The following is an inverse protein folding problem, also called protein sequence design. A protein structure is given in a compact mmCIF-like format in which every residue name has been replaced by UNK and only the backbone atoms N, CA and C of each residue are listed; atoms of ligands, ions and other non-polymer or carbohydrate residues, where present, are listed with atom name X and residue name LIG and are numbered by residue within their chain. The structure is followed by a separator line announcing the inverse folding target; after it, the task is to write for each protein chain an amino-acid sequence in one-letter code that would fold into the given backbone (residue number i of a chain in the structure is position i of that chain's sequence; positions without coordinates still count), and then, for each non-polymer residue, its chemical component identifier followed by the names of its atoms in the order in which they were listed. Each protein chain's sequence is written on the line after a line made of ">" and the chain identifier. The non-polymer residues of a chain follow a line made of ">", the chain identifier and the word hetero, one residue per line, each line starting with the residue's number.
data_IF_638046039395
#
_entry.id   IF_638046039395
#
_cell.length_a   1.000
_cell.length_b   1.000
_cell.length_c   1.000
_cell.angle_alpha   90.00
_cell.angle_beta   90.00
_cell.angle_gamma   90.00
#
_symmetry.space_group_name_H-M   'P 1'
#
loop_
_entity.id
_entity.type
_entity.pdbx_description
1 polymer ?
#
# COMPACT_ATOMS: atom_id res chain seq x y z
N UNK A 1 -26.10 30.29 -9.47
CA UNK A 1 -26.77 30.03 -10.81
C UNK A 1 -26.15 29.41 -11.88
N UNK A 2 -26.66 28.19 -12.91
CA UNK A 2 -25.66 27.38 -13.93
C UNK A 2 -25.65 27.92 -15.10
N UNK A 3 -25.60 29.32 -14.50
CA UNK A 3 -25.03 30.37 -16.08
C UNK A 3 -26.63 30.00 -17.31
N UNK A 4 -27.55 29.62 -16.86
CA UNK A 4 -29.17 29.51 -17.29
C UNK A 4 -29.71 30.97 -17.48
N UNK A 5 -29.97 31.33 -18.76
CA UNK A 5 -30.45 32.93 -18.64
C UNK A 5 -31.45 33.09 -19.80
N UNK A 6 -32.60 33.70 -19.70
CA UNK A 6 -33.31 34.23 -20.96
C UNK A 6 -32.30 35.23 -21.72
N UNK A 7 -32.23 35.29 -22.98
CA UNK A 7 -31.99 36.55 -23.70
C UNK A 7 -33.43 36.74 -24.51
N UNK A 8 -33.71 38.09 -23.77
CA UNK A 8 -35.10 38.96 -24.26
C UNK A 8 -34.60 39.76 -25.54
N UNK A 9 -32.89 40.02 -25.69
CA UNK A 9 -32.32 40.59 -27.05
C UNK A 9 -33.19 40.13 -28.51
N UNK A 10 -32.78 38.56 -28.25
CA UNK A 10 -32.81 37.30 -28.91
C UNK A 10 -34.15 37.00 -29.35
N UNK A 11 -35.19 37.08 -28.02
CA UNK A 11 -36.56 36.98 -28.18
C UNK A 11 -37.06 37.63 -28.80
N UNK A 12 -36.81 39.09 -28.55
CA UNK A 12 -37.73 40.37 -28.72
C UNK A 12 -37.32 40.46 -30.38
N UNK A 13 -36.04 40.17 -31.19
CA UNK A 13 -36.02 39.97 -32.50
C UNK A 13 -36.15 38.87 -33.31
N UNK A 14 -36.34 37.97 -32.71
CA UNK A 14 -37.47 36.77 -33.07
C UNK A 14 -38.82 37.11 -33.16
N UNK A 15 -39.37 37.51 -32.00
CA UNK A 15 -41.07 38.21 -32.47
C UNK A 15 -40.99 39.56 -33.62
N UNK A 16 -39.90 40.56 -33.30
CA UNK A 16 -39.81 41.70 -34.24
C UNK A 16 -39.88 40.80 -35.87
N UNK A 17 -39.33 39.90 -36.27
CA UNK A 17 -38.82 39.09 -37.41
C UNK A 17 -40.26 38.12 -37.72
N UNK A 18 -40.99 37.94 -37.04
CA UNK A 18 -42.22 37.41 -36.86
C UNK A 18 -42.97 38.11 -38.68
N UNK A 19 -43.84 37.46 -39.09
CA UNK A 19 -44.29 38.10 -40.30
C UNK A 19 -43.67 38.97 -40.94
N UNK A 20 -42.73 39.24 -40.98
CA UNK A 20 -41.47 40.01 -42.53
C UNK A 20 -40.20 39.54 -42.52
N UNK A 21 -40.32 38.29 -42.41
CA UNK A 21 -39.45 37.38 -42.68
C UNK A 21 -40.25 36.49 -44.05
N UNK A 22 -39.73 35.83 -45.12
CA UNK A 22 -40.02 35.01 -45.87
C UNK A 22 -40.75 35.64 -47.10
N UNK A 23 -41.56 34.54 -47.86
CA UNK A 23 -42.30 34.81 -49.01
C UNK A 23 -42.98 35.73 -48.84
N UNK A 24 -43.62 37.04 -50.07
CA UNK A 24 -44.47 37.82 -49.72
C UNK A 24 -46.09 37.82 -49.62
N UNK A 25 -46.33 36.44 -49.92
CA UNK A 25 -47.61 35.66 -49.24
C UNK A 25 -47.34 34.81 -48.11
N UNK A 26 -46.91 34.65 -47.75
CA UNK A 26 -46.67 34.02 -46.47
C UNK A 26 -46.65 35.17 -45.08
N UNK A 27 -45.77 35.91 -45.36
CA UNK A 27 -45.67 37.06 -44.39
C UNK A 27 -47.15 37.64 -44.24
N UNK A 28 -48.00 38.17 -45.62
CA UNK A 28 -49.46 38.59 -45.16
C UNK A 28 -50.46 37.80 -44.00
N UNK A 29 -50.30 36.71 -44.71
CA UNK A 29 -50.48 35.23 -43.78
C UNK A 29 -50.19 35.50 -42.33
N UNK A 30 -49.12 35.10 -42.11
CA UNK A 30 -48.12 35.84 -40.93
C UNK A 30 -48.75 36.86 -40.18
N UNK A 31 -48.85 37.96 -40.70
CA UNK A 31 -49.18 39.34 -40.27
C UNK A 31 -51.06 39.24 -39.27
N UNK A 32 -51.43 38.41 -40.46
CA UNK A 32 -53.15 38.83 -40.62
C UNK A 32 -53.57 37.75 -39.30
N UNK A 33 -53.10 36.23 -39.01
CA UNK A 33 -52.92 35.64 -38.20
C UNK A 33 -52.37 35.82 -36.65
N UNK A 34 -51.72 36.64 -36.86
CA UNK A 34 -51.45 37.45 -35.77
C UNK A 34 -51.85 38.12 -34.70
N UNK A 35 -52.41 38.93 -36.03
CA UNK A 35 -53.20 40.19 -35.56
C UNK A 35 -55.08 39.47 -34.92
N UNK A 36 -55.52 38.22 -35.89
CA UNK A 36 -56.36 37.98 -35.27
C UNK A 36 -56.60 37.13 -34.68
N UNK A 37 -55.08 36.11 -34.21
CA UNK A 37 -55.34 34.95 -32.97
C UNK A 37 -54.49 35.07 -32.26
N UNK A 38 -53.74 35.89 -31.85
CA UNK A 38 -52.07 36.46 -31.76
C UNK A 38 -51.23 35.13 -31.70
N UNK A 39 -49.83 34.97 -31.64
CA UNK A 39 -49.00 34.24 -31.33
C UNK A 39 -48.33 34.44 -30.44
N UNK A 40 -47.75 32.94 -30.37
CA UNK A 40 -46.77 32.60 -28.72
C UNK A 40 -45.56 32.21 -29.85
N UNK A 41 -44.33 32.53 -29.65
CA UNK A 41 -42.86 32.44 -29.71
C UNK A 41 -42.74 31.96 -28.67
N UNK A 42 -41.63 30.94 -28.30
CA UNK A 42 -41.02 30.14 -27.55
C UNK A 42 -39.86 31.36 -27.48
N UNK A 43 -39.42 31.77 -25.95
CA UNK A 43 -38.22 32.37 -25.36
C UNK A 43 -37.28 31.78 -25.87
N UNK A 44 -36.07 32.67 -26.02
CA UNK A 44 -34.72 32.47 -26.75
C UNK A 44 -33.97 32.40 -25.44
N UNK A 45 -33.25 31.22 -25.31
CA UNK A 45 -32.07 31.03 -24.38
C UNK A 45 -30.80 31.29 -24.53
N UNK A 46 -29.96 31.51 -23.48
CA UNK A 46 -28.54 31.65 -23.72
C UNK A 46 -28.07 30.31 -22.00
N UNK A 47 -27.28 29.35 -22.53
CA UNK A 47 -26.44 28.89 -22.13
C UNK A 47 -24.83 29.24 -21.92
N UNK A 48 -24.81 29.64 -20.56
CA UNK A 48 -23.24 29.91 -20.50
C UNK A 48 -22.45 28.63 -19.61
N UNK A 49 -22.30 28.18 -20.85
CA UNK A 49 -20.78 26.63 -20.26
C UNK A 49 -19.73 27.18 -19.12
N UNK A 50 -19.35 28.31 -19.11
CA UNK A 50 -17.89 28.87 -18.41
C UNK A 50 -18.68 28.79 -16.70
N UNK A 51 -19.74 29.64 -16.88
CA UNK A 51 -20.64 29.46 -15.19
C UNK A 51 -20.95 28.62 -15.28
N UNK A 52 -21.59 27.49 -15.63
CA UNK A 52 -21.92 25.99 -15.77
C UNK A 52 -20.58 25.16 -14.92
N UNK A 53 -19.53 25.47 -15.65
CA UNK A 53 -17.94 24.30 -15.07
C UNK A 53 -17.72 24.86 -13.88
N UNK A 54 -17.73 26.80 -13.64
CA UNK A 54 -17.27 27.11 -12.46
C UNK A 54 -18.23 27.15 -11.16
N UNK A 55 -19.23 26.50 -11.05
CA UNK A 55 -20.29 26.20 -10.67
C UNK A 55 -20.22 24.84 -10.17
N UNK A 56 -20.04 24.05 -10.73
CA UNK A 56 -19.54 21.68 -10.60
C UNK A 56 -18.40 22.31 -10.25
N UNK A 57 -17.30 23.16 -10.68
CA UNK A 57 -16.15 23.25 -9.86
C UNK A 57 -16.14 23.29 -8.26
N UNK A 58 -17.11 24.32 -7.90
CA UNK A 58 -17.77 24.68 -6.70
C UNK A 58 -18.41 23.67 -5.72
N UNK A 59 -18.83 22.45 -6.64
CA UNK A 59 -19.75 21.40 -5.72
C UNK A 59 -18.43 20.54 -5.68
N UNK A 60 -17.81 20.79 -6.66
CA UNK A 60 -15.99 19.05 -6.79
C UNK A 60 -15.69 19.49 -5.24
N UNK A 61 -15.60 20.61 -5.28
CA UNK A 61 -14.67 21.27 -4.33
C UNK A 61 -15.28 21.01 -2.87
N UNK A 62 -16.37 20.72 -2.90
CA UNK A 62 -16.70 19.95 -1.53
C UNK A 62 -17.24 18.68 -1.25
N UNK A 63 -17.57 17.71 -2.56
CA UNK A 63 -17.55 16.85 -2.88
C UNK A 63 -16.44 15.72 -3.17
N UNK A 64 -15.53 15.92 -3.46
CA UNK A 64 -14.22 15.51 -4.01
C UNK A 64 -13.77 15.07 -2.85
N UNK A 65 -13.20 13.75 -2.97
CA UNK A 65 -12.12 13.15 -2.11
C UNK A 65 -11.16 12.09 -2.49
N UNK A 66 -9.96 12.66 -1.76
CA UNK A 66 -8.52 11.88 -2.13
C UNK A 66 -8.41 10.72 -2.09
N UNK A 67 -7.99 9.64 -2.91
CA UNK A 67 -7.70 8.58 -2.43
C UNK A 67 -6.73 8.23 -1.83
N UNK A 68 -6.37 7.44 -0.80
CA UNK A 68 -5.51 7.50 0.90
C UNK A 68 -5.63 5.85 0.93
N UNK A 69 -4.22 5.52 0.48
CA UNK A 69 -3.52 4.12 0.68
C UNK A 69 -3.53 3.81 2.36
N UNK A 70 -4.35 2.46 2.56
CA UNK A 70 -3.78 1.70 4.06
C UNK A 70 -2.50 1.73 3.95
N UNK A 71 -2.82 1.90 5.11
CA UNK A 71 -0.64 2.56 5.84
C UNK A 71 -0.43 1.81 7.56
N UNK A 72 0.25 1.32 7.22
CA UNK A 72 0.93 0.55 8.69
C UNK A 72 1.88 1.17 9.34
N UNK A 73 2.18 1.69 10.74
CA UNK A 73 3.52 2.71 11.26
C UNK A 73 3.47 2.59 12.20
N UNK A 74 4.93 1.89 12.79
CA UNK A 74 4.76 1.26 14.46
C UNK A 74 5.63 2.26 15.04
N UNK A 75 4.54 2.74 16.25
CA UNK A 75 5.45 4.17 17.27
C UNK A 75 5.71 3.24 18.73
N UNK A 76 6.77 2.86 18.73
CA UNK A 76 7.85 2.76 20.05
C UNK A 76 7.13 0.68 19.82
N UNK A 77 6.25 0.65 20.70
CA UNK A 77 5.93 -1.18 20.50
C UNK A 77 4.82 -1.25 19.81
N UNK A 78 4.03 0.04 19.51
CA UNK A 78 2.68 -0.12 19.10
C UNK A 78 2.39 0.20 17.49
N UNK A 79 1.55 -1.05 17.15
CA UNK A 79 1.21 -0.70 15.77
C UNK A 79 0.11 -0.08 15.28
N UNK A 80 0.17 0.94 14.75
CA UNK A 80 -1.32 1.85 14.38
C UNK A 80 -1.35 1.94 12.61
N UNK A 81 -2.61 1.29 12.53
CA UNK A 81 -3.21 1.05 11.20
C UNK A 81 -3.89 2.50 10.85
N UNK A 82 -3.88 2.81 9.40
CA UNK A 82 -4.20 3.92 8.81
C UNK A 82 -4.72 3.20 7.90
N UNK A 83 -6.13 3.54 8.07
CA UNK A 83 -7.61 2.98 6.73
C UNK A 83 -7.14 3.47 5.78
N UNK A 84 -7.48 2.79 4.46
CA UNK A 84 -7.75 3.80 3.09
C UNK A 84 -9.03 4.28 3.07
N UNK A 85 -8.99 5.12 2.46
CA UNK A 85 -10.24 5.74 1.88
C UNK A 85 -10.23 5.94 0.61
N UNK A 86 -10.66 5.62 -0.04
CA UNK A 86 -11.56 5.61 -1.34
C UNK A 86 -11.50 7.02 -2.05
N UNK A 87 -11.15 7.10 -3.34
CA UNK A 87 -10.98 8.85 -3.93
C UNK A 87 -12.38 8.35 -4.48
N UNK A 88 -13.04 10.34 -4.77
CA UNK A 88 -14.16 10.21 -5.96
C UNK A 88 -13.82 11.74 -6.34
N UNK A 89 -14.21 11.74 -7.33
CA UNK A 89 -14.18 13.08 -8.09
C UNK A 89 -14.89 13.41 -8.94
N UNK A 90 -15.74 14.65 -8.93
CA UNK A 90 -16.85 14.64 -10.49
C UNK A 90 -16.61 14.94 -11.61
N UNK A 91 -17.21 14.00 -12.40
CA UNK A 91 -16.74 13.86 -13.67
C UNK A 91 -17.39 15.55 -14.38
N UNK A 92 -16.51 16.42 -14.63
CA UNK A 92 -17.12 17.61 -14.35
C UNK A 92 -17.72 17.78 -16.41
N UNK A 93 -16.77 16.95 -17.42
CA UNK A 93 -17.22 17.04 -18.56
C UNK A 93 -18.76 16.71 -19.22
N UNK A 94 -18.63 15.25 -18.17
CA UNK A 94 -19.38 14.60 -18.20
C UNK A 94 -21.05 14.65 -17.30
N UNK A 95 -21.13 15.80 -16.55
CA UNK A 95 -21.87 16.46 -15.66
C UNK A 95 -22.49 17.38 -16.36
N UNK A 96 -21.59 17.98 -17.55
CA UNK A 96 -22.48 19.26 -18.37
C UNK A 96 -23.03 18.93 -19.18
N UNK A 97 -22.57 17.85 -20.15
CA UNK A 97 -23.43 16.71 -20.88
C UNK A 97 -24.47 16.62 -20.65
N UNK A 98 -25.17 16.19 -19.36
CA UNK A 98 -26.16 15.86 -18.63
C UNK A 98 -27.20 17.04 -17.87
N UNK A 99 -26.52 18.05 -17.63
CA UNK A 99 -27.06 19.18 -17.62
C UNK A 99 -27.17 19.97 -18.89
N UNK A 100 -26.81 19.76 -19.83
CA UNK A 100 -27.09 20.09 -21.38
C UNK A 100 -28.45 19.64 -21.86
N UNK A 101 -28.05 18.65 -21.81
CA UNK A 101 -29.51 17.57 -22.37
C UNK A 101 -30.75 17.97 -21.42
N UNK A 102 -30.78 18.25 -19.85
CA UNK A 102 -31.84 18.35 -18.98
C UNK A 102 -32.30 19.80 -19.93
N UNK A 103 -31.78 21.10 -19.65
CA UNK A 103 -31.88 22.54 -20.26
C UNK A 103 -32.46 22.23 -21.44
N UNK A 104 -32.53 20.95 -22.34
CA UNK A 104 -33.23 21.07 -23.64
C UNK A 104 -34.89 20.99 -23.32
N UNK A 105 -34.82 19.86 -22.72
CA UNK A 105 -36.56 19.57 -21.92
C UNK A 105 -37.37 21.03 -21.33
N UNK A 106 -36.62 21.85 -20.97
CA UNK A 106 -37.63 22.80 -20.12
C UNK A 106 -38.40 22.97 -19.01
N UNK A 107 -38.08 21.49 -18.69
CA UNK A 107 -38.73 20.97 -17.49
C UNK A 107 -37.97 20.74 -16.01
N UNK A 108 -38.25 21.10 -15.20
CA UNK A 108 -37.66 20.87 -14.40
C UNK A 108 -37.50 19.61 -13.34
N UNK A 109 -35.84 19.33 -13.17
CA UNK A 109 -35.59 18.34 -12.38
C UNK A 109 -34.45 18.01 -11.98
N UNK A 110 -34.14 17.12 -11.43
CA UNK A 110 -32.54 16.62 -10.77
C UNK A 110 -31.80 16.46 -11.79
N UNK A 111 -30.75 16.92 -11.51
CA UNK A 111 -29.47 17.08 -12.30
C UNK A 111 -28.34 15.99 -11.81
N UNK A 112 -27.98 14.64 -12.41
CA UNK A 112 -27.55 14.06 -12.04
C UNK A 112 -25.98 14.55 -11.98
N UNK A 113 -25.17 13.76 -10.80
CA UNK A 113 -24.06 14.53 -10.74
C UNK A 113 -22.99 13.04 -11.12
N UNK A 114 -21.77 13.22 -12.27
CA UNK A 114 -21.64 12.13 -12.32
C UNK A 114 -20.22 12.23 -11.50
N UNK A 115 -19.53 10.78 -10.54
CA UNK A 115 -18.97 10.98 -9.74
C UNK A 115 -17.81 9.68 -10.40
N UNK A 116 -16.66 9.41 -10.23
CA UNK A 116 -15.87 8.53 -10.57
C UNK A 116 -15.13 8.21 -9.12
N UNK A 117 -15.39 6.79 -9.02
CA UNK A 117 -14.58 6.65 -7.47
C UNK A 117 -13.26 5.99 -8.63
N UNK A 118 -12.38 6.10 -7.23
CA UNK A 118 -11.10 5.94 -7.48
C UNK A 118 -10.70 4.51 -6.24
N UNK A 119 -10.63 3.19 -6.62
CA UNK A 119 -10.09 2.10 -5.14
C UNK A 119 -9.04 2.42 -4.89
N UNK A 120 -7.82 2.42 -3.36
CA UNK A 120 -6.90 2.53 -3.36
C UNK A 120 -6.23 0.83 -3.80
N UNK A 121 -4.83 1.01 -4.35
CA UNK A 121 -4.26 -0.36 -4.28
C UNK A 121 -4.06 -1.31 -3.31
N UNK A 122 -4.08 -0.53 -2.37
CA UNK A 122 -3.83 -1.27 -0.79
C UNK A 122 -5.40 -0.95 0.05
N UNK A 123 -6.34 -1.70 -0.07
CA UNK A 123 -7.27 -1.80 1.02
C UNK A 123 -7.33 -2.08 2.40
N UNK A 124 -6.57 -2.80 2.35
CA UNK A 124 -6.39 -3.64 4.39
C UNK A 124 -4.95 -4.29 4.02
N UNK A 125 -4.49 -4.10 5.73
CA UNK A 125 -3.45 -4.06 6.19
C UNK A 125 -3.55 -4.83 7.23
N UNK A 126 -4.39 -5.20 7.62
CA UNK A 126 -5.21 -5.75 8.88
C UNK A 126 -4.56 -7.11 9.48
N UNK A 127 -4.40 -7.77 8.51
CA UNK A 127 -3.50 -9.09 8.27
C UNK A 127 -1.70 -8.74 8.93
N UNK A 128 -1.18 -7.65 8.25
CA UNK A 128 0.09 -7.01 8.43
C UNK A 128 0.43 -6.70 9.67
N UNK A 129 -0.91 -5.89 10.44
CA UNK A 129 -0.79 -5.30 11.59
C UNK A 129 -0.77 -6.31 12.19
N UNK A 130 -1.59 -7.46 11.98
CA UNK A 130 -1.21 -8.69 13.42
C UNK A 130 0.03 -9.50 13.57
N UNK A 131 0.36 -9.47 12.35
CA UNK A 131 1.98 -9.94 11.97
C UNK A 131 2.87 -9.00 12.85
N UNK A 132 2.86 -7.58 12.35
CA UNK A 132 3.60 -7.09 13.23
C UNK A 132 3.16 -7.02 14.59
N UNK A 133 2.31 -7.19 15.68
CA UNK A 133 1.55 -6.77 16.49
C UNK A 133 2.29 -8.57 17.24
N UNK A 134 2.01 -9.83 17.15
CA UNK A 134 2.42 -10.95 16.84
C UNK A 134 4.29 -10.99 17.51
N UNK A 135 4.99 -9.80 16.48
CA UNK A 135 6.39 -9.83 16.39
C UNK A 135 7.08 -8.88 17.72
N UNK A 136 6.29 -7.93 18.02
CA UNK A 136 6.18 -7.03 18.86
C UNK A 136 5.73 -7.53 20.06
N UNK A 137 4.94 -8.91 20.47
CA UNK A 137 4.29 -9.52 21.24
C UNK A 137 5.13 -9.75 22.51
N UNK A 138 6.40 -9.97 22.32
CA UNK A 138 7.53 -10.69 23.13
C UNK A 138 8.76 -10.31 22.52
N UNK A 139 9.92 -10.08 23.79
CA UNK A 139 11.48 -10.45 23.42
C UNK A 139 11.81 -11.29 22.68
N UNK A 140 12.49 -11.00 21.51
CA UNK A 140 13.04 -11.93 20.53
C UNK A 140 14.82 -12.43 21.94
N UNK A 141 14.87 -13.52 21.84
CA UNK A 141 15.57 -14.37 22.02
C UNK A 141 16.51 -15.43 21.34
N UNK A 142 17.83 -14.76 21.07
CA UNK A 142 18.48 -15.75 20.41
C UNK A 142 19.56 -16.98 20.95
N UNK A 143 19.50 -17.66 20.65
CA UNK A 143 20.32 -19.21 21.92
C UNK A 143 21.01 -19.62 20.80
N UNK A 144 22.72 -20.67 21.39
CA UNK A 144 23.13 -21.05 20.45
C UNK A 144 22.52 -22.82 20.52
N UNK A 145 22.40 -23.78 19.25
CA UNK A 145 22.22 -24.70 19.45
C UNK A 145 22.90 -25.84 19.82
N UNK A 146 22.94 -27.11 21.47
CA UNK A 146 23.69 -27.37 21.80
C UNK A 146 24.62 -26.50 22.55
N UNK A 147 24.57 -24.93 23.58
CA UNK A 147 26.03 -24.65 23.75
C UNK A 147 26.64 -25.42 25.03
N UNK A 148 27.86 -25.79 24.34
CA UNK A 148 28.87 -25.89 25.36
C UNK A 148 29.09 -25.09 26.91
N UNK A 149 30.21 -26.03 27.71
CA UNK A 149 30.29 -24.45 28.59
C UNK A 149 31.53 -23.83 28.40
N UNK A 150 30.96 -22.44 28.44
CA UNK A 150 31.81 -20.96 28.58
C UNK A 150 30.71 -20.73 27.12
N UNK A 151 30.32 -21.21 26.22
CA UNK A 151 29.57 -20.37 25.51
C UNK A 151 28.76 -19.11 25.96
N UNK A 152 28.93 -17.74 24.73
CA UNK A 152 28.94 -16.81 25.04
C UNK A 152 26.76 -16.73 24.89
N UNK A 153 25.68 -15.55 25.36
CA UNK A 153 24.49 -15.57 25.46
C UNK A 153 23.85 -15.96 26.91
N UNK A 154 22.14 -16.71 26.41
CA UNK A 154 21.52 -16.00 24.87
C UNK A 154 21.22 -14.60 24.97
N UNK A 155 20.90 -13.87 23.82
CA UNK A 155 20.91 -12.50 23.75
C UNK A 155 19.42 -12.45 23.59
N UNK A 156 19.37 -11.24 24.10
CA UNK A 156 17.72 -10.90 24.32
C UNK A 156 17.53 -9.48 23.40
N UNK A 157 16.73 -9.49 22.19
CA UNK A 157 16.13 -7.82 21.78
C UNK A 157 15.20 -7.77 22.69
N UNK A 158 15.16 -6.57 23.24
CA UNK A 158 13.94 -5.73 24.07
C UNK A 158 12.86 -5.44 22.94
N UNK A 159 11.42 -5.65 22.94
CA UNK A 159 10.67 -4.78 22.09
C UNK A 159 10.59 -3.79 21.21
N UNK A 160 11.32 -2.75 22.45
CA UNK A 160 11.42 -1.58 22.15
C UNK A 160 12.92 -1.19 21.01
N UNK A 161 13.67 -2.50 21.16
CA UNK A 161 14.55 -1.87 19.73
C UNK A 161 14.53 -3.41 18.89
N UNK A 162 13.62 -4.19 18.79
CA UNK A 162 13.01 -5.17 17.88
C UNK A 162 12.31 -4.40 17.14
N UNK A 163 11.69 -3.07 17.58
CA UNK A 163 10.41 -2.13 16.72
C UNK A 163 11.34 -1.44 16.02
N UNK A 164 12.23 -1.08 16.14
CA UNK A 164 12.97 -0.25 15.53
C UNK A 164 13.74 -0.90 14.38
N UNK A 165 13.44 -2.58 14.14
CA UNK A 165 14.44 -3.22 13.33
C UNK A 165 13.14 -3.67 12.08
N UNK A 166 11.79 -3.30 12.71
CA UNK A 166 10.81 -3.70 12.00
C UNK A 166 10.55 -2.94 10.62
N UNK A 167 10.50 -3.61 9.05
CA UNK A 167 10.65 -3.01 8.15
C UNK A 167 9.01 -3.24 7.72
N UNK A 168 8.71 -2.54 6.72
CA UNK A 168 7.25 -2.66 5.96
C UNK A 168 7.69 -2.03 4.61
N UNK A 169 7.79 -3.00 3.78
CA UNK A 169 7.81 -3.19 2.53
C UNK A 169 6.56 -3.54 1.60
N UNK A 170 6.45 -2.51 0.25
CA UNK A 170 5.32 -3.12 -0.53
C UNK A 170 5.83 -3.67 -1.64
N UNK A 171 5.11 -4.86 -1.47
CA UNK A 171 5.28 -6.33 -2.74
C UNK A 171 3.92 -6.62 -3.18
N UNK A 172 4.83 -6.81 -4.70
CA UNK A 172 3.29 -6.97 -5.91
C UNK A 172 2.91 -8.26 -5.26
N UNK A 173 1.74 -8.57 -5.29
CA UNK A 173 1.37 -10.22 -5.13
C UNK A 173 0.84 -10.15 -6.47
N UNK A 174 0.32 -11.53 -7.20
CA UNK A 174 -0.49 -12.33 -7.97
C UNK A 174 -2.00 -11.41 -7.49
N UNK A 175 -2.26 -11.03 -6.36
CA UNK A 175 -4.30 -10.65 -5.79
C UNK A 175 -3.99 -8.83 -5.88
N UNK A 176 -2.53 -8.73 -5.85
CA UNK A 176 -2.65 -7.23 -5.75
C UNK A 176 -1.41 -6.48 -5.12
N UNK A 177 -1.15 -4.96 -5.03
CA UNK A 177 -0.51 -4.97 -4.09
C UNK A 177 -0.22 -4.77 -2.82
N UNK A 178 0.07 -5.02 -1.65
CA UNK A 178 0.23 -5.93 -0.46
C UNK A 178 1.22 -4.89 0.56
N UNK A 179 1.60 -4.67 1.71
CA UNK A 179 2.67 -4.77 2.56
C UNK A 179 3.13 -6.36 2.81
N UNK A 180 4.09 -6.33 3.28
CA UNK A 180 4.82 -7.02 3.98
C UNK A 180 5.70 -6.46 5.04
N UNK A 181 5.81 -7.21 6.20
CA UNK A 181 6.01 -6.75 7.36
C UNK A 181 7.46 -7.81 7.55
N UNK A 182 9.12 -7.06 7.83
CA UNK A 182 10.08 -7.98 7.91
C UNK A 182 10.81 -6.96 8.78
N UNK A 183 11.93 -7.72 9.17
CA UNK A 183 13.23 -7.33 10.11
C UNK A 183 14.31 -6.84 9.23
N UNK A 184 14.75 -5.87 9.55
CA UNK A 184 15.81 -5.25 8.94
C UNK A 184 17.08 -5.84 9.33
N UNK A 185 17.32 -6.33 7.99
CA UNK A 185 18.67 -7.75 7.96
C UNK A 185 20.32 -6.93 8.61
N UNK A 186 20.13 -5.90 7.75
CA UNK A 186 21.81 -5.02 8.15
C UNK A 186 21.88 -4.63 9.87
N UNK A 187 20.69 -4.57 10.54
CA UNK A 187 21.15 -4.60 12.27
C UNK A 187 21.87 -5.72 12.59
N UNK A 188 20.83 -7.14 12.02
CA UNK A 188 20.91 -8.29 12.49
C UNK A 188 22.05 -8.78 11.83
N UNK A 189 22.58 -8.61 10.67
CA UNK A 189 23.58 -8.87 9.91
C UNK A 189 25.22 -8.11 10.92
N UNK A 190 25.09 -6.86 11.17
CA UNK A 190 26.18 -6.74 12.36
C UNK A 190 26.20 -6.80 13.37
N UNK A 191 25.10 -7.28 14.13
CA UNK A 191 25.16 -8.08 15.63
C UNK A 191 25.63 -9.53 15.58
N UNK A 192 25.22 -10.25 14.46
CA UNK A 192 25.58 -11.82 14.06
C UNK A 192 27.21 -11.74 13.91
N UNK A 193 27.97 -10.69 13.02
CA UNK A 193 29.09 -10.54 12.30
C UNK A 193 30.00 -10.50 13.73
N UNK A 194 29.37 -9.75 15.06
CA UNK A 194 29.82 -8.91 16.47
C UNK A 194 29.84 -10.71 17.05
N UNK A 195 29.29 -11.30 16.82
CA UNK A 195 29.22 -12.68 18.05
C UNK A 195 30.24 -13.77 17.08
N UNK A 196 30.07 -13.51 15.92
CA UNK A 196 30.97 -14.68 15.65
C UNK A 196 32.17 -15.26 15.91
N UNK A 197 32.76 -14.55 15.65
CA UNK A 197 34.33 -15.07 16.63
C UNK A 197 34.55 -15.21 17.61
N UNK A 198 33.28 -15.15 18.10
CA UNK A 198 33.26 -15.67 19.61
C UNK A 198 32.77 -16.89 19.98
N UNK A 199 31.94 -16.99 18.60
CA UNK A 199 31.71 -19.04 18.73
C UNK A 199 32.09 -19.57 17.89
N UNK A 200 33.48 -18.98 17.40
CA UNK A 200 34.22 -19.71 16.08
C UNK A 200 35.21 -20.43 16.99
N UNK A 201 34.93 -21.93 16.42
CA UNK A 201 35.68 -23.05 17.05
C UNK A 201 37.11 -23.24 15.58
N UNK A 202 38.02 -23.74 15.78
CA UNK A 202 39.15 -23.94 15.17
C UNK A 202 38.82 -25.67 15.11
N UNK A 203 38.66 -26.69 13.58
CA UNK A 203 38.78 -27.77 13.73
C UNK A 203 40.49 -28.55 14.12
N UNK A 204 39.77 -29.42 14.82
CA UNK A 204 41.77 -29.94 15.12
C UNK A 204 41.47 -31.45 15.31
N UNK A 205 42.43 -31.99 14.44
CA UNK A 205 42.63 -33.58 14.06
C UNK A 205 43.18 -34.27 15.45
N UNK A 206 42.52 -35.07 15.77
CA UNK A 206 42.91 -36.13 16.90
C UNK A 206 44.40 -36.54 16.69
N UNK A 207 45.09 -36.66 17.45
CA UNK A 207 47.02 -36.88 17.62
C UNK A 207 46.63 -38.64 17.96
N UNK A 208 47.02 -39.49 17.34
CA UNK A 208 47.29 -41.00 17.90
C UNK A 208 48.90 -41.29 17.97
N UNK A 209 49.33 -41.78 18.78
CA UNK A 209 50.58 -42.88 18.58
C UNK A 209 50.16 -44.16 18.73
N UNK A 210 50.90 -45.04 18.02
CA UNK A 210 50.82 -46.88 17.83
C UNK A 210 51.11 -46.90 19.05
N UNK A 211 50.71 -47.88 19.99
CA UNK A 211 51.02 -48.45 21.33
C UNK A 211 51.87 -49.95 21.00
N UNK A 212 53.32 -49.66 20.96
CA UNK A 212 54.16 -51.18 20.74
C UNK A 212 53.51 -52.47 21.86
N UNK A 213 52.96 -51.88 22.82
CA UNK A 213 53.21 -53.31 23.58
C UNK A 213 51.13 -53.98 23.21
N UNK A 214 50.65 -52.82 23.41
CA UNK A 214 49.16 -53.27 22.72
C UNK A 214 48.49 -53.45 21.22
N UNK A 215 49.85 -53.32 20.51
CA UNK A 215 49.87 -52.93 18.91
C UNK A 215 48.26 -52.26 18.63
N UNK A 216 48.14 -51.58 19.17
CA UNK A 216 46.62 -50.52 18.29
C UNK A 216 46.84 -48.77 18.79
N UNK A 217 46.58 -48.52 18.08
CA UNK A 217 46.85 -46.83 17.94
C UNK A 217 46.07 -46.07 19.20
N UNK A 218 46.52 -45.56 20.03
CA UNK A 218 46.24 -44.37 21.62
C UNK A 218 46.21 -43.43 20.89
N UNK A 219 44.90 -42.70 20.83
CA UNK A 219 44.24 -41.42 21.24
C UNK A 219 45.44 -40.51 22.15
N UNK A 220 46.55 -39.77 21.92
CA UNK A 220 46.91 -38.91 22.96
C UNK A 220 46.10 -37.65 22.61
N UNK A 221 45.98 -36.66 21.85
CA UNK A 221 44.88 -35.54 22.06
C UNK A 221 43.99 -35.79 21.32
N UNK A 222 42.99 -36.03 21.57
CA UNK A 222 41.17 -35.86 20.92
C UNK A 222 41.50 -35.14 20.16
N UNK A 223 40.19 -35.08 19.12
CA UNK A 223 39.90 -34.14 18.08
C UNK A 223 39.06 -33.20 18.10
N UNK A 224 38.99 -32.22 17.76
CA UNK A 224 37.90 -31.10 18.28
C UNK A 224 37.43 -30.64 17.11
N UNK A 225 35.70 -30.85 17.10
CA UNK A 225 34.95 -30.72 16.34
C UNK A 225 34.73 -29.03 15.60
N UNK A 226 35.03 -28.46 15.00
CA UNK A 226 35.20 -26.88 14.63
C UNK A 226 33.95 -26.27 14.31
N UNK A 227 33.38 -25.17 14.84
CA UNK A 227 32.42 -24.69 14.77
C UNK A 227 32.42 -23.32 14.25
N UNK A 228 31.55 -23.06 13.18
CA UNK A 228 31.05 -21.80 13.09
C UNK A 228 30.02 -20.69 12.79
N UNK A 229 29.57 -19.78 13.03
CA UNK A 229 28.38 -19.50 12.81
C UNK A 229 28.13 -19.25 11.06
N UNK A 230 26.95 -19.67 10.48
CA UNK A 230 26.00 -19.36 9.46
C UNK A 230 25.17 -17.71 9.66
N UNK A 231 25.94 -17.09 9.14
CA UNK A 231 25.17 -15.51 9.37
C UNK A 231 23.64 -15.84 8.58
N UNK A 232 23.71 -15.87 7.08
CA UNK A 232 22.68 -16.21 5.88
C UNK A 232 21.78 -16.98 6.75
N UNK A 233 22.19 -18.21 7.10
CA UNK A 233 21.13 -19.21 7.47
C UNK A 233 20.40 -18.48 9.07
N UNK A 234 21.03 -18.00 9.69
CA UNK A 234 20.47 -17.66 10.89
C UNK A 234 19.24 -16.23 10.75
N UNK A 235 19.60 -15.52 9.59
CA UNK A 235 19.05 -14.20 9.56
C UNK A 235 17.73 -14.70 9.10
N UNK A 236 17.86 -15.54 7.94
CA UNK A 236 16.46 -16.31 7.22
C UNK A 236 15.91 -16.96 8.32
N UNK A 237 16.49 -18.15 9.27
CA UNK A 237 15.72 -18.44 10.54
C UNK A 237 15.11 -17.56 11.24
N UNK A 238 15.74 -16.59 11.71
CA UNK A 238 15.28 -15.76 12.33
C UNK A 238 13.89 -15.00 11.97
N UNK A 239 14.21 -14.30 10.62
CA UNK A 239 12.67 -13.74 10.07
C UNK A 239 11.42 -14.87 9.78
N UNK A 240 12.26 -16.27 9.57
CA UNK A 240 10.99 -16.99 9.42
C UNK A 240 10.52 -17.91 10.53
N UNK A 241 10.93 -17.56 11.90
CA UNK A 241 10.31 -18.16 13.12
C UNK A 241 9.72 -16.53 13.63
N UNK A 242 10.11 -15.40 13.38
CA UNK A 242 9.65 -14.34 13.59
C UNK A 242 8.46 -13.87 13.02
N UNK A 243 8.57 -14.25 12.14
CA UNK A 243 7.15 -14.46 11.07
C UNK A 243 5.78 -15.36 11.97
N UNK A 244 6.52 -16.76 12.24
CA UNK A 244 5.41 -17.76 12.52
C UNK A 244 5.24 -16.92 14.23
N UNK A 245 5.79 -16.41 14.45
CA UNK A 245 5.47 -16.05 15.68
C UNK A 245 6.54 -16.21 16.84
N UNK A 246 7.64 -17.16 16.32
CA UNK A 246 8.50 -17.80 17.72
C UNK A 246 9.29 -17.20 17.95
N UNK A 247 10.13 -16.58 18.93
CA UNK A 247 10.72 -15.81 19.81
C UNK A 247 12.16 -16.25 20.55
N UNK A 248 12.15 -17.66 20.52
CA UNK A 248 13.14 -18.33 21.08
C UNK A 248 13.55 -18.71 20.15
N UNK A 249 14.67 -18.64 19.08
CA UNK A 249 15.23 -18.81 18.10
C UNK A 249 16.97 -19.11 18.24
N UNK A 250 17.15 -20.72 18.03
CA UNK A 250 18.28 -20.74 17.78
C UNK A 250 18.92 -20.64 16.45
N UNK A 251 20.06 -20.25 16.74
CA UNK A 251 21.07 -19.44 15.84
C UNK A 251 21.69 -20.80 15.04
N UNK A 252 22.07 -20.57 13.68
CA UNK A 252 22.89 -21.93 12.46
C UNK A 252 23.68 -22.14 12.95
N UNK A 253 24.61 -23.04 13.39
CA UNK A 253 25.71 -23.18 13.17
C UNK A 253 26.40 -23.97 12.49
N UNK A 254 27.29 -23.78 11.68
CA UNK A 254 28.21 -24.85 11.11
C UNK A 254 28.95 -25.94 11.78
N UNK A 255 28.78 -27.40 11.68
CA UNK A 255 29.85 -27.90 12.45
C UNK A 255 30.54 -28.86 11.61
N UNK A 256 32.26 -28.56 11.50
CA UNK A 256 33.03 -29.42 10.37
C UNK A 256 33.93 -30.22 11.33
N UNK A 257 33.49 -31.61 11.18
CA UNK A 257 34.11 -32.41 11.51
C UNK A 257 35.57 -32.46 11.40
N UNK A 258 36.62 -32.92 12.48
CA UNK A 258 37.99 -33.51 11.68
C UNK A 258 38.41 -34.22 10.99
N UNK A 259 39.42 -34.50 10.18
CA UNK A 259 39.79 -35.23 9.04
C UNK A 259 39.90 -36.84 9.86
N UNK A 260 40.65 -36.58 10.90
CA UNK A 260 40.93 -37.31 11.67
C UNK A 260 40.20 -37.31 12.85
N UNK A 261 39.34 -38.26 13.28
CA UNK A 261 38.23 -38.61 14.63
C UNK A 261 39.22 -39.51 15.56
N UNK A 262 38.11 -39.69 16.73
CA UNK A 262 38.67 -40.15 18.18
C UNK A 262 39.52 -41.95 17.74
N UNK A 263 38.28 -42.22 16.62
CA UNK A 263 37.53 -43.78 16.29
C UNK A 263 38.38 -44.07 15.17
N UNK A 264 39.49 -43.36 14.41
CA UNK A 264 40.19 -43.81 13.19
C UNK A 264 41.00 -45.07 13.56
#
# INVERSE_FOLDING_TARGET
>A
EVGFFLNPQASAAAAYQYGRTGDPLSRLIDLFTSWYLGTTLPPMYVFDENAAQAYLEGIAAQTDMQKVEAALSVNGVQVVVHPSQKGRHLNIPETLAYLHLQLQTMQDSEVQLVLEEEIPLIVNVEEQAEIAQQILSQPLKLSIPDPLEGDPGAWTFEKDYLAQLITIEQVSAPEGESYQVGVETAGLTSFLEGIAPQLAVEQKNARMMFNDDTRKLEVIEPGVIGRSLDISDSITAINEKLMAGEHDIALVIDKNKPEVGDDA
#
